data_IF_040252559822
#
_entry.id   IF_040252559822
#
_cell.length_a   1.000
_cell.length_b   1.000
_cell.length_c   1.000
_cell.angle_alpha   90.00
_cell.angle_beta   90.00
_cell.angle_gamma   90.00
#
_symmetry.space_group_name_H-M   'P 1'
#
loop_
_entity.id
_entity.type
_entity.pdbx_description
1 polymer ?
#
# COMPACT_ATOMS: atom_id res chain seq x y z
N UNK A 1 11.47 7.34 -52.50
CA UNK A 1 9.81 7.18 -52.09
C UNK A 1 10.04 5.84 -51.18
N UNK A 2 10.86 4.67 -51.18
CA UNK A 2 10.40 3.14 -49.80
C UNK A 2 10.95 3.86 -48.89
N UNK A 3 12.04 4.37 -48.37
CA UNK A 3 13.13 4.74 -47.59
C UNK A 3 12.40 5.29 -46.73
N UNK A 4 11.54 6.36 -46.79
CA UNK A 4 10.70 7.30 -46.13
C UNK A 4 9.49 6.50 -45.32
N UNK A 5 9.09 5.19 -45.39
CA UNK A 5 7.95 4.42 -45.01
C UNK A 5 8.05 3.57 -44.24
N UNK A 6 9.58 3.23 -44.12
CA UNK A 6 10.56 2.22 -43.44
C UNK A 6 10.81 2.80 -42.22
N UNK A 7 11.57 4.28 -42.40
CA UNK A 7 11.77 4.95 -41.26
C UNK A 7 10.49 5.60 -40.14
N UNK A 8 9.88 5.79 -40.95
CA UNK A 8 8.30 6.35 -39.99
C UNK A 8 8.31 5.46 -39.10
N UNK A 9 7.50 4.32 -39.59
CA UNK A 9 7.07 2.91 -39.17
C UNK A 9 8.56 2.20 -38.32
N UNK A 10 9.54 2.40 -38.25
CA UNK A 10 10.30 2.12 -37.21
C UNK A 10 10.27 3.21 -36.46
N UNK A 11 9.83 4.25 -36.21
CA UNK A 11 9.62 5.54 -35.34
C UNK A 11 8.58 5.22 -34.67
N UNK A 12 7.44 5.19 -35.24
CA UNK A 12 5.89 4.42 -34.51
C UNK A 12 6.27 3.24 -33.44
N UNK A 13 6.92 2.65 -34.14
CA UNK A 13 7.30 0.99 -33.53
C UNK A 13 8.33 1.38 -31.91
N UNK A 14 9.26 2.74 -31.88
CA UNK A 14 10.10 2.97 -31.32
C UNK A 14 9.45 3.52 -30.20
N UNK A 15 8.31 4.56 -30.58
CA UNK A 15 7.77 5.16 -29.74
C UNK A 15 6.63 4.40 -28.91
N UNK A 16 5.92 3.49 -29.65
CA UNK A 16 5.34 2.26 -28.45
C UNK A 16 5.73 1.40 -27.53
N UNK A 17 7.10 1.20 -27.49
CA UNK A 17 8.14 0.57 -27.01
C UNK A 17 8.08 1.53 -26.17
N UNK A 18 9.00 2.68 -26.25
CA UNK A 18 8.82 3.59 -24.86
C UNK A 18 8.16 4.14 -23.97
N UNK A 19 7.03 3.66 -24.27
CA UNK A 19 5.56 4.57 -23.89
C UNK A 19 5.26 2.84 -23.21
N UNK A 20 5.39 2.06 -23.75
CA UNK A 20 5.54 0.36 -23.04
C UNK A 20 6.08 0.31 -21.71
N UNK A 21 7.63 1.07 -22.05
CA UNK A 21 8.63 0.92 -20.73
C UNK A 21 8.68 1.63 -19.59
N UNK A 22 7.91 2.80 -20.40
CA UNK A 22 7.57 3.59 -19.18
C UNK A 22 6.22 3.59 -18.36
N UNK A 23 5.50 3.33 -18.97
CA UNK A 23 3.69 2.96 -18.49
C UNK A 23 4.10 1.34 -17.16
N UNK A 24 5.09 0.43 -17.95
CA UNK A 24 5.46 -0.70 -16.81
C UNK A 24 6.71 -0.49 -16.16
N UNK A 25 7.57 0.89 -15.67
CA UNK A 25 7.90 1.68 -14.89
C UNK A 25 7.08 2.38 -13.95
N UNK A 26 6.08 2.50 -14.34
CA UNK A 26 4.71 3.27 -13.39
C UNK A 26 4.02 2.69 -12.80
N UNK A 27 3.94 1.48 -13.34
CA UNK A 27 3.25 -0.14 -12.72
C UNK A 27 4.12 -0.51 -11.78
N UNK A 28 5.27 -0.73 -11.52
CA UNK A 28 5.93 -1.46 -10.93
C UNK A 28 6.51 -0.65 -9.95
N UNK A 29 6.39 0.30 -9.74
CA UNK A 29 6.54 1.78 -8.98
C UNK A 29 5.56 1.20 -7.96
N UNK A 30 4.65 1.90 -8.53
CA UNK A 30 3.49 1.91 -7.87
C UNK A 30 2.76 0.33 -7.25
N UNK A 31 3.24 -0.81 -7.56
CA UNK A 31 2.78 -2.21 -6.86
C UNK A 31 4.00 -1.93 -5.77
N UNK A 32 5.57 -1.28 -5.78
CA UNK A 32 6.58 -1.82 -4.97
C UNK A 32 5.71 -0.55 -3.82
N UNK A 33 5.06 0.28 -4.07
CA UNK A 33 4.92 1.16 -2.87
C UNK A 33 3.47 1.05 -2.59
N UNK A 34 2.69 0.13 -2.92
CA UNK A 34 1.23 -0.71 -2.42
C UNK A 34 1.94 -1.96 -1.63
N UNK A 35 2.45 -2.77 -2.03
CA UNK A 35 3.45 -3.60 -1.02
C UNK A 35 3.98 -2.81 0.29
N UNK A 36 4.78 -1.86 0.19
CA UNK A 36 5.40 -0.90 1.34
C UNK A 36 4.15 -0.71 2.22
N UNK A 37 3.33 0.00 1.70
CA UNK A 37 2.04 0.46 2.49
C UNK A 37 1.71 -0.67 3.19
N UNK A 38 1.79 -1.85 2.07
CA UNK A 38 0.71 -3.04 3.43
C UNK A 38 1.84 -3.64 4.47
N UNK A 39 2.95 -3.82 4.09
CA UNK A 39 3.75 -4.09 5.26
C UNK A 39 3.96 -3.37 6.38
N UNK A 40 3.84 -1.92 5.99
CA UNK A 40 3.94 -1.38 7.53
C UNK A 40 2.42 -1.23 8.00
N UNK A 41 1.30 -1.81 7.27
CA UNK A 41 0.33 -2.34 7.95
C UNK A 41 0.35 -3.55 8.72
N UNK A 42 1.00 -4.45 8.20
CA UNK A 42 1.65 -6.21 9.01
C UNK A 42 2.20 -5.44 10.13
N UNK A 43 3.19 -4.62 10.20
CA UNK A 43 4.30 -4.21 11.53
C UNK A 43 3.26 -3.47 12.48
N UNK A 44 2.28 -3.04 12.32
CA UNK A 44 1.54 -2.44 13.18
C UNK A 44 0.42 -3.02 13.60
N UNK A 45 -0.40 -4.00 12.85
CA UNK A 45 -0.71 -5.31 13.56
C UNK A 45 0.18 -6.20 14.35
N UNK A 46 1.48 -6.62 14.08
CA UNK A 46 2.15 -6.84 14.90
C UNK A 46 2.43 -6.51 16.05
N UNK A 47 2.63 -5.05 15.90
CA UNK A 47 2.82 -4.41 17.45
C UNK A 47 1.59 -4.34 18.17
N UNK A 48 0.60 -4.06 17.53
CA UNK A 48 -0.87 -4.00 18.33
C UNK A 48 -1.55 -5.31 19.52
N UNK A 49 -0.59 -6.89 18.44
CA UNK A 49 -0.91 -7.99 19.24
C UNK A 49 0.44 -8.29 19.98
N UNK A 50 1.61 -7.92 20.26
CA UNK A 50 2.12 -7.70 20.90
C UNK A 50 1.69 -6.85 22.45
N UNK A 51 1.36 -6.07 22.08
CA UNK A 51 0.40 -5.03 23.20
C UNK A 51 -0.46 -5.98 23.73
N UNK A 52 -1.41 -6.09 23.44
CA UNK A 52 -2.61 -7.22 23.66
C UNK A 52 -2.45 -8.50 24.71
N UNK A 53 -1.20 -9.04 24.21
CA UNK A 53 -0.73 -10.43 24.54
C UNK A 53 -0.09 -9.89 26.04
N UNK A 54 0.53 -8.82 26.22
CA UNK A 54 1.01 -8.17 27.60
C UNK A 54 0.04 -7.57 28.10
N UNK A 55 -0.53 -7.35 28.18
CA UNK A 55 -1.20 -6.40 28.93
C UNK A 55 -2.29 -7.03 29.93
N UNK A 56 -2.60 -8.25 29.91
CA UNK A 56 -2.92 -9.53 30.22
C UNK A 56 -1.82 -9.78 31.91
N UNK A 57 -0.80 -9.69 31.33
CA UNK A 57 0.26 -10.02 32.44
C UNK A 57 1.09 -8.62 33.25
N UNK A 58 0.41 -7.71 32.72
CA UNK A 58 0.72 -6.17 33.49
C UNK A 58 2.27 -5.83 33.20
N UNK A 59 2.59 -6.54 31.96
CA UNK A 59 3.90 -6.27 31.27
C UNK A 59 4.12 -4.55 30.61
N UNK A 60 3.37 -3.54 31.48
CA UNK A 60 3.72 -2.15 30.39
C UNK A 60 4.61 -1.53 29.73
N UNK A 61 5.76 -1.82 30.38
CA UNK A 61 6.55 -1.49 29.92
C UNK A 61 7.08 -1.79 28.09
N UNK A 62 6.67 -3.12 27.77
CA UNK A 62 6.22 -4.16 27.14
C UNK A 62 4.82 -3.70 25.93
N UNK A 63 3.66 -3.06 26.87
CA UNK A 63 3.21 -2.65 25.96
C UNK A 63 2.67 -0.88 25.57
N UNK A 64 3.49 -0.43 26.32
CA UNK A 64 3.88 1.02 25.92
C UNK A 64 4.73 1.27 25.07
N UNK A 65 5.84 0.72 24.78
CA UNK A 65 6.88 0.52 23.91
C UNK A 65 6.27 0.05 22.20
N UNK A 66 5.55 -1.03 22.39
CA UNK A 66 4.51 -1.69 21.28
C UNK A 66 3.38 -0.66 20.80
N UNK A 67 2.84 -0.01 21.75
CA UNK A 67 1.79 1.18 21.31
C UNK A 67 2.23 2.31 20.86
N UNK A 68 3.94 2.71 21.14
CA UNK A 68 4.23 3.40 20.60
C UNK A 68 4.68 3.60 19.16
N UNK A 69 5.57 2.23 18.76
CA UNK A 69 5.52 1.80 17.43
C UNK A 69 4.56 1.56 16.54
N UNK A 70 3.52 1.41 17.57
CA UNK A 70 2.48 1.50 16.41
C UNK A 70 1.54 3.17 16.08
N UNK A 71 1.93 3.78 16.71
CA UNK A 71 1.89 5.14 16.64
C UNK A 71 2.12 6.05 15.61
N UNK A 72 3.62 5.47 15.83
CA UNK A 72 5.03 6.08 14.85
C UNK A 72 4.30 5.67 13.48
N UNK A 73 4.10 4.27 13.00
CA UNK A 73 3.89 3.58 12.22
C UNK A 73 2.86 4.43 11.54
N UNK A 74 1.37 5.04 12.09
CA UNK A 74 0.54 5.35 12.09
C UNK A 74 0.32 6.96 11.56
N UNK A 75 1.72 7.18 11.94
CA UNK A 75 2.32 8.89 11.76
C UNK A 75 2.83 8.58 10.45
N UNK A 76 3.45 7.99 10.11
CA UNK A 76 4.54 7.66 9.31
C UNK A 76 3.06 7.78 7.76
N UNK A 77 2.10 6.56 7.94
CA UNK A 77 1.23 6.47 6.90
C UNK A 77 0.23 7.75 6.72
N UNK A 78 0.28 8.79 8.10
CA UNK A 78 -0.29 9.92 7.69
C UNK A 78 0.44 11.15 6.63
N UNK A 79 1.94 11.04 7.28
CA UNK A 79 2.70 11.89 6.19
C UNK A 79 3.06 11.10 4.84
N UNK A 80 2.82 9.94 4.45
CA UNK A 80 2.78 9.49 3.10
C UNK A 80 1.58 9.80 2.59
N UNK A 81 0.41 10.65 2.95
CA UNK A 81 -0.61 10.84 2.06
C UNK A 81 -0.48 12.54 1.13
N UNK A 82 -0.91 11.56 -0.23
CA UNK A 82 -0.71 12.90 -1.26
C UNK A 82 -2.09 13.38 -0.82
N UNK A 83 -2.10 14.91 -0.23
CA UNK A 83 -3.02 15.91 0.41
C UNK A 83 -3.80 16.49 -1.00
N UNK A 84 -3.30 16.85 -1.86
CA UNK A 84 -3.69 17.19 -3.18
C UNK A 84 -4.50 16.28 -4.13
N UNK A 85 -4.30 14.56 -3.42
CA UNK A 85 -5.08 14.12 -3.93
C UNK A 85 -6.62 13.80 -3.66
N UNK A 86 -7.54 14.74 -3.33
CA UNK A 86 -8.44 15.27 -2.60
C UNK A 86 -9.35 14.35 -1.77
N UNK A 87 -10.41 14.61 -1.32
CA UNK A 87 -11.22 13.96 -0.39
C UNK A 87 -11.33 12.95 0.50
N UNK A 88 -10.25 11.87 -0.85
CA UNK A 88 -10.23 10.52 -0.15
C UNK A 88 -8.93 10.61 0.76
N UNK A 89 -7.85 11.56 0.38
CA UNK A 89 -6.46 12.14 1.73
C UNK A 89 -6.66 12.36 2.82
N UNK A 90 -7.95 13.29 2.63
CA UNK A 90 -8.24 13.72 3.78
C UNK A 90 -9.11 12.93 5.05
N UNK A 91 -10.19 11.88 4.41
CA UNK A 91 -10.73 11.44 4.95
C UNK A 91 -9.81 9.95 5.52
N UNK A 92 -9.05 9.59 5.06
CA UNK A 92 -7.95 8.69 5.39
C UNK A 92 -7.04 9.51 6.26
N UNK A 93 -6.51 10.74 6.29
CA UNK A 93 -5.82 11.30 7.47
C UNK A 93 -6.70 11.52 8.98
N UNK A 94 -7.97 11.50 8.82
CA UNK A 94 -9.06 11.72 9.69
C UNK A 94 -8.83 10.45 10.50
N UNK A 95 -9.44 9.55 9.31
CA UNK A 95 -9.38 8.04 10.07
C UNK A 95 -8.33 7.40 11.03
N UNK A 96 -7.04 7.74 10.75
CA UNK A 96 -5.77 7.82 10.89
C UNK A 96 -5.58 8.91 12.37
N UNK A 97 -5.31 9.69 12.14
CA UNK A 97 -5.37 10.56 13.60
C UNK A 97 -6.50 10.01 14.23
N UNK A 98 -7.80 9.59 14.23
CA UNK A 98 -8.63 8.80 14.87
C UNK A 98 -8.03 7.62 16.13
N UNK A 99 -7.40 6.82 14.71
CA UNK A 99 -6.77 5.54 15.57
C UNK A 99 -5.99 5.51 16.72
N UNK A 100 -4.75 6.95 15.86
CA UNK A 100 -3.63 7.41 16.76
C UNK A 100 -4.33 7.70 18.14
N UNK A 101 -5.17 8.26 18.34
CA UNK A 101 -5.94 8.43 19.54
C UNK A 101 -6.18 7.63 20.26
N UNK A 102 -6.82 6.53 19.77
CA UNK A 102 -7.40 5.56 20.65
C UNK A 102 -6.20 4.52 21.14
N UNK A 103 -4.71 4.68 20.45
CA UNK A 103 -4.04 3.96 21.19
C UNK A 103 -3.06 4.80 22.14
N UNK A 104 -2.91 6.17 22.35
CA UNK A 104 -2.87 6.98 23.26
C UNK A 104 -3.79 6.46 24.39
N UNK A 105 -4.91 6.73 23.97
CA UNK A 105 -5.84 6.49 24.82
C UNK A 105 -5.40 5.08 25.90
N UNK A 106 -6.13 3.66 24.97
CA UNK A 106 -5.39 2.46 25.37
C UNK A 106 -4.01 2.45 26.34
N UNK A 107 -2.92 3.08 26.10
CA UNK A 107 -1.70 3.35 26.73
C UNK A 107 -1.87 3.94 27.98
N UNK A 108 -2.59 4.74 27.92
CA UNK A 108 -2.63 5.78 29.59
C UNK A 108 -3.66 4.30 30.51
N UNK A 109 -5.08 4.09 29.58
CA UNK A 109 -6.00 3.51 30.67
C UNK A 109 -5.73 1.81 30.50
N UNK A 110 -4.65 1.55 29.93
CA UNK A 110 -4.54 0.21 30.08
C UNK A 110 -5.51 -0.71 29.30
N UNK A 111 -6.22 -0.58 28.88
CA UNK A 111 -7.37 -1.35 28.97
C UNK A 111 -7.29 -2.05 26.90
N UNK A 112 -7.82 -3.16 26.64
CA UNK A 112 -7.65 -3.78 25.44
C UNK A 112 -8.57 -3.48 23.94
N UNK A 113 -9.45 -2.68 24.73
CA UNK A 113 -10.66 -2.44 24.13
C UNK A 113 -10.05 -1.40 22.87
N UNK A 114 -9.82 -0.62 23.12
CA UNK A 114 -9.13 0.71 22.08
C UNK A 114 -8.23 -0.13 20.82
N UNK A 115 -7.16 -0.94 21.81
CA UNK A 115 -6.33 -1.76 21.23
C UNK A 115 -7.24 -2.66 19.89
N UNK A 116 -7.84 -3.52 20.29
CA UNK A 116 -8.70 -4.49 19.68
C UNK A 116 -9.43 -3.62 18.43
N UNK A 117 -9.73 -2.86 18.60
CA UNK A 117 -10.91 -1.72 17.99
C UNK A 117 -9.72 -1.18 16.57
N UNK A 118 -8.55 -0.46 17.02
CA UNK A 118 -7.68 -0.23 16.41
C UNK A 118 -6.94 -1.19 15.26
N UNK A 119 -6.48 -2.37 16.39
CA UNK A 119 -6.34 -3.73 15.19
C UNK A 119 -7.18 -4.29 14.31
N UNK A 120 -8.69 -4.15 14.67
CA UNK A 120 -9.60 -4.51 13.45
C UNK A 120 -9.76 -3.66 12.41
N UNK A 121 -9.52 -2.23 12.63
CA UNK A 121 -9.63 -1.30 11.22
C UNK A 121 -8.17 -1.78 10.77
N UNK A 122 -7.18 -1.32 11.36
CA UNK A 122 -6.17 -1.60 10.92
C UNK A 122 -5.69 -2.78 9.50
N UNK A 123 -6.60 -4.02 9.91
CA UNK A 123 -6.69 -5.15 8.93
C UNK A 123 -7.82 -4.85 8.07
N UNK A 124 -8.39 -4.18 8.05
CA UNK A 124 -9.65 -3.76 6.89
C UNK A 124 -8.88 -3.38 5.93
N UNK A 125 -7.82 -1.88 6.28
CA UNK A 125 -7.39 -1.25 5.78
C UNK A 125 -6.10 -1.96 4.73
N UNK A 126 -5.88 -2.66 5.64
CA UNK A 126 -4.35 -3.66 5.01
C UNK A 126 -4.87 -4.73 4.13
N UNK A 127 -6.31 -5.00 3.71
CA UNK A 127 -6.59 -6.03 2.97
C UNK A 127 -7.63 -5.24 1.46
N UNK A 128 -7.74 -3.91 2.00
CA UNK A 128 -8.00 -3.17 0.98
C UNK A 128 -6.32 -2.84 -0.50
N UNK A 129 -5.46 -2.03 0.53
CA UNK A 129 -3.96 -1.95 0.53
C UNK A 129 -4.11 -3.56 -0.56
N UNK A 130 -3.82 -4.42 0.16
CA UNK A 130 -3.41 -5.60 -0.64
C UNK A 130 -3.97 -5.80 -2.19
N UNK A 131 -5.22 -5.49 -1.96
CA UNK A 131 -6.06 -5.29 -3.57
C UNK A 131 -5.53 -4.46 -4.17
N UNK A 132 -5.09 -3.69 -3.55
CA UNK A 132 -4.57 -2.34 -4.92
C UNK A 132 -3.35 -3.05 -5.46
N UNK A 133 -2.60 -2.74 -4.49
CA UNK A 133 -1.19 -3.55 -4.78
C UNK A 133 -1.27 -5.01 -6.07
N UNK A 134 -2.36 -5.50 -5.47
CA UNK A 134 -2.22 -6.60 -6.36
C UNK A 134 -2.34 -6.62 -8.00
N UNK A 135 -3.48 -5.47 -7.96
CA UNK A 135 -3.86 -5.03 -9.23
C UNK A 135 -3.29 -4.32 -9.96
N UNK A 136 -2.45 -3.52 -9.32
CA UNK A 136 -0.80 -2.83 -9.48
C UNK A 136 0.09 -3.37 -10.29
N UNK A 137 -0.25 -5.06 -9.88
CA UNK A 137 1.76 -5.45 -10.45
C UNK A 137 0.92 -5.52 -11.78
N UNK A 138 1.88 -5.64 -13.06
CA UNK A 138 1.93 -5.72 -14.18
C UNK A 138 1.40 -7.35 -14.64
N UNK A 139 1.00 -7.76 -15.29
CA UNK A 139 0.66 -8.98 -15.85
C UNK A 139 1.89 -9.95 -16.19
N UNK A 140 2.00 -11.08 -15.80
CA UNK A 140 2.92 -12.20 -15.91
C UNK A 140 3.51 -12.13 -17.60
N UNK A 141 4.66 -12.23 -17.67
CA UNK A 141 5.47 -12.52 -18.80
C UNK A 141 4.29 -13.59 -20.03
N UNK A 142 3.86 -14.41 -19.07
CA UNK A 142 2.94 -15.92 -20.06
C UNK A 142 1.43 -15.37 -20.06
N UNK A 143 0.98 -13.79 -19.51
CA UNK A 143 0.19 -13.30 -19.35
C UNK A 143 0.07 -12.31 -20.76
N UNK A 144 0.68 -11.27 -20.78
CA UNK A 144 1.66 -10.80 -22.14
C UNK A 144 1.89 -11.43 -23.39
N UNK A 145 2.39 -12.46 -23.21
CA UNK A 145 2.24 -13.65 -24.66
C UNK A 145 0.79 -14.01 -24.69
N UNK A 146 -0.17 -14.40 -24.36
CA UNK A 146 -1.45 -14.13 -24.65
C UNK A 146 -2.04 -13.38 -25.02
N UNK A 147 -1.91 -11.99 -24.81
CA UNK A 147 -2.75 -11.25 -25.51
C UNK A 147 -1.67 -10.29 -26.24
N UNK A 148 -0.69 -10.43 -26.81
CA UNK A 148 0.48 -10.11 -27.86
C UNK A 148 0.21 -11.33 -28.81
N UNK A 149 -0.48 -12.28 -29.22
CA UNK A 149 -0.62 -13.27 -30.25
C UNK A 149 -1.50 -12.44 -31.59
N UNK A 150 -0.82 -12.04 -32.27
CA UNK A 150 -1.09 -11.45 -33.51
C UNK A 150 -1.95 -12.66 -34.19
N UNK A 151 -2.98 -12.31 -34.56
CA UNK A 151 -3.91 -12.96 -35.11
C UNK A 151 -3.68 -12.98 -36.82
N UNK A 152 -2.52 -13.59 -37.27
CA UNK A 152 -2.28 -13.44 -38.55
C UNK A 152 -2.79 -14.52 -39.52
N UNK A 153 -3.96 -15.20 -38.92
CA UNK A 153 -4.59 -16.06 -39.99
C UNK A 153 -6.12 -15.31 -40.09
N UNK A 154 -5.76 -14.71 -41.30
CA UNK A 154 -6.63 -13.70 -41.97
C UNK A 154 -6.22 -13.18 -43.10
#
# INVERSE_FOLDING_TARGET
MVTDIRKKRAGEVLMDREKIASYRETQIKTASKGKLVVMMYDGLIKALDIALENLSHKKYDVVNNNLLKAQDIITELMLALNMEAGDISHKLFSIYSFLNRKLIEANVEKKPEPIRFVKKMASELREAWNVIARKSSAPTIDEMKKEGGIDVAG
#
